data_IF_939951224142
#
_entry.id   IF_939951224142
#
_cell.length_a   1.000
_cell.length_b   1.000
_cell.length_c   1.000
_cell.angle_alpha   90.00
_cell.angle_beta   90.00
_cell.angle_gamma   90.00
#
_symmetry.space_group_name_H-M   'P 1'
#
loop_
_entity.id
_entity.type
_entity.pdbx_description
1 polymer ?
2 polymer ?
3 branched ?
4 non-polymer ?
5 non-polymer ?
6 water ?
#
# COMPACT_ATOMS: atom_id res chain seq x y z
N UNK A 1 0.17 -18.74 -11.67
CA UNK A 1 -0.83 -17.79 -12.17
C UNK A 1 -1.01 -17.94 -13.68
N UNK A 2 -0.62 -16.90 -14.41
CA UNK A 2 -0.82 -16.80 -15.86
C UNK A 2 0.45 -16.25 -16.47
N UNK A 3 0.88 -16.85 -17.59
CA UNK A 3 2.00 -16.31 -18.36
C UNK A 3 1.48 -15.40 -19.46
N UNK A 4 2.02 -14.19 -19.51
CA UNK A 4 1.59 -13.18 -20.45
C UNK A 4 2.75 -12.80 -21.34
N UNK A 5 2.46 -12.55 -22.62
CA UNK A 5 3.44 -12.03 -23.58
C UNK A 5 2.73 -11.06 -24.51
N UNK A 6 3.27 -9.86 -24.67
CA UNK A 6 2.72 -8.87 -25.57
C UNK A 6 3.40 -8.90 -26.94
N UNK A 7 2.82 -8.16 -27.87
CA UNK A 7 3.42 -7.92 -29.18
C UNK A 7 2.70 -6.76 -29.87
N UNK A 8 3.34 -6.22 -30.91
CA UNK A 8 2.73 -5.25 -31.77
C UNK A 8 3.22 -3.81 -31.70
N UNK A 9 4.38 -3.55 -31.06
CA UNK A 9 4.83 -2.16 -30.90
C UNK A 9 5.45 -1.60 -32.18
N UNK A 10 5.38 -0.27 -32.32
CA UNK A 10 5.81 0.38 -33.56
C UNK A 10 6.03 1.89 -33.41
N UNK A 11 6.63 2.47 -34.45
CA UNK A 11 6.83 3.91 -34.53
C UNK A 11 5.80 4.54 -35.45
N UNK A 12 5.34 5.74 -35.10
CA UNK A 12 4.29 6.39 -35.88
C UNK A 12 4.35 7.90 -35.69
N UNK A 13 3.51 8.61 -36.42
CA UNK A 13 3.40 10.05 -36.33
C UNK A 13 2.13 10.42 -35.59
N UNK A 14 2.11 11.66 -35.06
CA UNK A 14 0.93 12.20 -34.39
C UNK A 14 -0.29 12.00 -35.28
N UNK A 15 -1.16 11.06 -34.90
CA UNK A 15 -2.31 10.66 -35.68
C UNK A 15 -2.25 9.25 -36.23
N UNK A 16 -1.11 8.57 -36.15
CA UNK A 16 -0.99 7.20 -36.61
C UNK A 16 -1.67 6.20 -35.68
N UNK A 17 -1.62 4.93 -36.09
CA UNK A 17 -2.36 3.86 -35.42
C UNK A 17 -1.51 2.60 -35.30
N UNK A 18 -1.81 1.80 -34.26
CA UNK A 18 -1.06 0.60 -33.91
C UNK A 18 -2.00 -0.35 -33.16
N UNK A 19 -1.64 -1.63 -33.12
CA UNK A 19 -2.51 -2.60 -32.44
C UNK A 19 -1.66 -3.61 -31.68
N UNK A 20 -1.71 -3.55 -30.34
CA UNK A 20 -1.02 -4.52 -29.51
C UNK A 20 -1.93 -5.70 -29.23
N UNK A 21 -1.33 -6.87 -29.11
CA UNK A 21 -1.99 -8.04 -28.57
C UNK A 21 -1.21 -8.58 -27.38
N UNK A 22 -1.91 -9.34 -26.54
CA UNK A 22 -1.35 -9.96 -25.35
C UNK A 22 -1.90 -11.38 -25.26
N UNK A 23 -1.00 -12.34 -25.13
CA UNK A 23 -1.34 -13.76 -25.17
C UNK A 23 -1.08 -14.36 -23.81
N UNK A 24 -2.03 -15.16 -23.34
CA UNK A 24 -1.95 -15.84 -22.06
C UNK A 24 -1.80 -17.33 -22.25
N UNK A 25 -1.03 -17.93 -21.35
CA UNK A 25 -0.82 -19.38 -21.35
C UNK A 25 -0.63 -19.89 -19.92
N UNK A 28 -7.10 -20.32 -18.22
CA UNK A 28 -7.49 -19.53 -17.04
C UNK A 28 -7.53 -18.02 -17.28
N UNK A 29 -7.11 -17.62 -18.48
CA UNK A 29 -7.15 -16.21 -18.86
C UNK A 29 -8.58 -15.66 -18.79
N UNK A 30 -9.57 -16.51 -19.08
CA UNK A 30 -10.95 -16.10 -19.31
C UNK A 30 -11.69 -15.75 -18.03
N UNK A 31 -11.13 -16.07 -16.87
CA UNK A 31 -11.67 -15.61 -15.60
C UNK A 31 -10.91 -14.43 -15.02
N UNK A 32 -9.92 -13.88 -15.71
CA UNK A 32 -9.16 -12.75 -15.19
C UNK A 32 -9.56 -11.44 -15.87
N UNK A 33 -9.54 -10.35 -15.10
CA UNK A 33 -9.48 -9.03 -15.68
C UNK A 33 -8.11 -8.85 -16.33
N UNK A 34 -8.07 -8.06 -17.40
CA UNK A 34 -6.80 -7.70 -17.99
C UNK A 34 -6.70 -6.19 -18.07
N UNK A 35 -5.47 -5.70 -18.07
CA UNK A 35 -5.22 -4.28 -18.11
C UNK A 35 -4.00 -3.99 -18.96
N UNK A 36 -3.97 -2.78 -19.48
CA UNK A 36 -2.83 -2.22 -20.20
C UNK A 36 -2.27 -1.06 -19.41
N UNK A 37 -0.93 -0.99 -19.39
CA UNK A 37 -0.17 -0.02 -18.61
C UNK A 37 0.91 0.59 -19.49
N UNK A 38 1.23 1.86 -19.25
CA UNK A 38 2.21 2.60 -20.03
C UNK A 38 3.27 3.16 -19.09
N UNK A 39 4.54 2.87 -19.37
CA UNK A 39 5.68 3.38 -18.60
C UNK A 39 6.52 4.22 -19.54
N UNK A 40 6.49 5.54 -19.36
CA UNK A 40 7.43 6.43 -20.03
C UNK A 40 8.76 6.47 -19.27
N UNK A 41 9.85 6.87 -19.92
CA UNK A 41 11.14 6.87 -19.24
C UNK A 41 11.09 7.66 -17.93
N UNK A 42 11.56 7.04 -16.86
CA UNK A 42 11.62 7.67 -15.57
C UNK A 42 10.31 7.73 -14.82
N UNK A 43 9.25 7.09 -15.31
CA UNK A 43 7.96 7.11 -14.64
C UNK A 43 7.57 5.69 -14.22
N UNK A 44 6.48 5.64 -13.46
CA UNK A 44 5.89 4.39 -13.04
C UNK A 44 4.92 3.89 -14.13
N UNK A 45 4.53 2.62 -14.03
CA UNK A 45 3.57 1.97 -14.94
C UNK A 45 2.16 2.52 -14.68
N UNK A 46 1.72 3.40 -15.55
CA UNK A 46 0.49 4.13 -15.38
C UNK A 46 -0.67 3.40 -16.04
N UNK A 47 -1.81 3.37 -15.36
CA UNK A 47 -2.99 2.69 -15.89
C UNK A 47 -3.39 3.28 -17.23
N UNK A 48 -3.61 2.40 -18.23
CA UNK A 48 -4.17 2.81 -19.53
C UNK A 48 -5.59 2.31 -19.70
N UNK A 49 -5.81 1.01 -19.52
CA UNK A 49 -7.15 0.49 -19.76
C UNK A 49 -7.32 -0.84 -19.05
N UNK A 50 -8.58 -1.17 -18.71
CA UNK A 50 -8.86 -2.46 -18.14
C UNK A 50 -10.15 -3.01 -18.70
N UNK A 51 -10.26 -4.34 -18.69
CA UNK A 51 -11.45 -4.99 -19.21
C UNK A 51 -11.72 -6.24 -18.38
N UNK A 52 -12.97 -6.36 -17.91
CA UNK A 52 -13.38 -7.51 -17.13
C UNK A 52 -13.32 -8.80 -17.95
N UNK A 53 -13.35 -9.92 -17.22
CA UNK A 53 -13.25 -11.24 -17.82
C UNK A 53 -14.29 -11.46 -18.90
N UNK A 54 -15.47 -10.89 -18.73
CA UNK A 54 -16.57 -11.03 -19.70
C UNK A 54 -16.51 -9.99 -20.80
N UNK A 55 -15.68 -8.97 -20.67
CA UNK A 55 -15.73 -7.83 -21.56
C UNK A 55 -16.83 -6.85 -21.23
N UNK A 56 -17.67 -7.14 -20.23
CA UNK A 56 -18.80 -6.28 -19.89
C UNK A 56 -18.45 -4.98 -19.19
N UNK A 57 -17.26 -4.89 -18.62
CA UNK A 57 -16.85 -3.71 -17.85
C UNK A 57 -15.47 -3.32 -18.31
N UNK A 58 -15.34 -2.07 -18.73
CA UNK A 58 -14.15 -1.54 -19.39
C UNK A 58 -13.90 -0.17 -18.80
N UNK A 59 -12.64 0.14 -18.48
CA UNK A 59 -12.36 1.47 -17.97
C UNK A 59 -11.09 1.98 -18.63
N UNK A 60 -11.08 3.28 -18.96
CA UNK A 60 -9.97 3.97 -19.64
C UNK A 60 -9.45 5.08 -18.74
N UNK A 61 -8.13 5.27 -18.76
CA UNK A 61 -7.56 6.51 -18.22
C UNK A 61 -8.21 7.70 -18.90
N UNK A 62 -8.45 8.77 -18.13
CA UNK A 62 -9.13 9.95 -18.65
C UNK A 62 -8.39 10.59 -19.83
N UNK A 63 -7.11 10.29 -20.00
CA UNK A 63 -6.29 10.92 -21.02
C UNK A 63 -6.26 10.13 -22.32
N UNK A 64 -6.93 8.98 -22.40
CA UNK A 64 -6.88 8.20 -23.63
C UNK A 64 -8.29 7.87 -24.08
N UNK A 65 -9.29 8.52 -23.47
CA UNK A 65 -10.67 8.27 -23.84
C UNK A 65 -10.92 8.66 -25.30
N UNK A 66 -11.58 7.77 -26.03
CA UNK A 66 -11.85 8.00 -27.44
C UNK A 66 -10.76 7.58 -28.39
N UNK A 67 -9.52 7.49 -27.93
CA UNK A 67 -8.40 7.15 -28.81
C UNK A 67 -8.02 5.68 -28.75
N UNK A 68 -8.04 5.08 -27.57
CA UNK A 68 -7.71 3.67 -27.40
C UNK A 68 -8.99 2.85 -27.24
N UNK A 69 -8.89 1.56 -27.58
CA UNK A 69 -9.99 0.64 -27.36
C UNK A 69 -9.43 -0.69 -26.90
N UNK A 70 -9.80 -1.13 -25.68
CA UNK A 70 -9.37 -2.45 -25.22
C UNK A 70 -10.44 -3.46 -25.62
N UNK A 71 -9.99 -4.68 -25.94
CA UNK A 71 -10.93 -5.77 -26.20
C UNK A 71 -10.25 -7.09 -25.88
N UNK A 72 -11.00 -8.17 -25.99
CA UNK A 72 -10.41 -9.48 -25.70
C UNK A 72 -11.20 -10.57 -26.42
N UNK A 73 -10.59 -11.77 -26.47
CA UNK A 73 -11.03 -12.96 -27.18
C UNK A 73 -10.72 -14.14 -26.26
N UNK A 74 -11.69 -14.46 -25.39
CA UNK A 74 -11.46 -15.46 -24.35
C UNK A 74 -11.22 -16.84 -24.94
N UNK A 75 -12.03 -17.21 -25.95
CA UNK A 75 -11.83 -18.46 -26.69
C UNK A 75 -10.38 -18.63 -27.13
N UNK A 76 -9.72 -17.54 -27.49
CA UNK A 76 -8.35 -17.58 -27.99
C UNK A 76 -7.35 -17.00 -26.98
N UNK A 77 -7.79 -16.66 -25.77
CA UNK A 77 -6.88 -16.27 -24.69
C UNK A 77 -6.03 -15.07 -25.10
N UNK A 78 -6.64 -14.11 -25.79
CA UNK A 78 -5.87 -12.98 -26.28
C UNK A 78 -6.61 -11.69 -25.94
N UNK A 79 -5.88 -10.68 -25.46
CA UNK A 79 -6.44 -9.36 -25.32
C UNK A 79 -5.74 -8.41 -26.28
N UNK A 80 -6.41 -7.30 -26.58
CA UNK A 80 -5.92 -6.35 -27.55
C UNK A 80 -6.05 -4.93 -27.03
N UNK A 81 -5.12 -4.08 -27.45
CA UNK A 81 -5.26 -2.64 -27.31
C UNK A 81 -5.11 -2.03 -28.69
N UNK A 82 -6.17 -1.36 -29.15
CA UNK A 82 -6.16 -0.64 -30.42
C UNK A 82 -5.83 0.81 -30.13
N UNK A 83 -4.74 1.29 -30.74
CA UNK A 83 -4.17 2.60 -30.48
C UNK A 83 -4.35 3.48 -31.71
N UNK A 84 -5.26 4.45 -31.61
CA UNK A 84 -5.55 5.34 -32.71
C UNK A 84 -5.29 6.76 -32.25
N UNK A 85 -4.97 7.64 -33.22
CA UNK A 85 -4.73 9.06 -32.94
C UNK A 85 -3.55 9.25 -31.98
N UNK A 86 -2.50 8.46 -32.19
CA UNK A 86 -1.35 8.45 -31.29
C UNK A 86 -0.75 9.85 -31.15
N UNK A 87 -0.61 10.32 -29.92
CA UNK A 87 0.02 11.59 -29.58
C UNK A 87 1.45 11.37 -29.06
N UNK A 88 2.31 12.38 -29.12
CA UNK A 88 3.72 12.14 -28.75
C UNK A 88 3.91 11.73 -27.29
N UNK A 89 3.05 12.22 -26.39
CA UNK A 89 3.11 11.76 -25.00
C UNK A 89 2.92 10.24 -24.89
N UNK A 90 2.19 9.62 -25.81
CA UNK A 90 1.94 8.18 -25.72
C UNK A 90 3.19 7.33 -25.86
N UNK A 91 4.33 7.91 -26.22
CA UNK A 91 5.54 7.11 -26.36
C UNK A 91 5.91 6.45 -25.03
N UNK A 92 6.40 5.23 -25.10
CA UNK A 92 6.82 4.52 -23.90
C UNK A 92 6.70 3.03 -24.08
N UNK A 93 6.85 2.31 -22.97
CA UNK A 93 6.70 0.86 -22.97
C UNK A 93 5.28 0.52 -22.52
N UNK A 94 4.62 -0.40 -23.22
CA UNK A 94 3.26 -0.83 -22.92
C UNK A 94 3.26 -2.27 -22.42
N UNK A 95 2.66 -2.47 -21.26
CA UNK A 95 2.58 -3.74 -20.57
C UNK A 95 1.15 -4.24 -20.55
N UNK A 96 0.97 -5.54 -20.75
CA UNK A 96 -0.31 -6.14 -20.44
C UNK A 96 -0.18 -6.86 -19.11
N UNK A 97 -1.27 -6.84 -18.35
CA UNK A 97 -1.27 -7.43 -17.03
C UNK A 97 -2.61 -8.11 -16.80
N UNK A 98 -2.61 -9.08 -15.94
CA UNK A 98 -3.82 -9.81 -15.64
C UNK A 98 -3.94 -10.01 -14.15
N UNK A 99 -5.20 -10.09 -13.70
CA UNK A 99 -5.45 -10.45 -12.33
C UNK A 99 -6.90 -10.75 -12.09
N UNK A 100 -7.21 -11.20 -10.88
CA UNK A 100 -8.63 -11.43 -10.55
C UNK A 100 -9.48 -10.16 -10.56
N UNK A 101 -8.91 -9.00 -10.22
CA UNK A 101 -9.62 -7.73 -10.20
C UNK A 101 -8.70 -6.65 -10.75
N UNK A 102 -9.28 -5.53 -11.17
CA UNK A 102 -8.55 -4.43 -11.80
C UNK A 102 -8.88 -3.08 -11.19
N UNK A 103 -9.59 -3.05 -10.07
CA UNK A 103 -10.04 -1.81 -9.43
C UNK A 103 -8.94 -1.12 -8.64
N UNK A 104 -7.85 -1.81 -8.34
CA UNK A 104 -6.68 -1.11 -7.79
C UNK A 104 -5.46 -1.89 -8.25
N UNK A 105 -4.30 -1.25 -8.13
CA UNK A 105 -3.10 -1.78 -8.75
C UNK A 105 -2.78 -3.17 -8.24
N UNK A 106 -3.16 -3.47 -7.00
CA UNK A 106 -2.79 -4.73 -6.43
C UNK A 106 -3.52 -5.91 -7.05
N UNK A 107 -4.59 -5.65 -7.82
CA UNK A 107 -5.24 -6.78 -8.50
C UNK A 107 -4.37 -7.49 -9.51
N UNK A 108 -3.36 -6.82 -10.05
CA UNK A 108 -2.65 -7.34 -11.22
C UNK A 108 -1.49 -8.19 -10.75
N UNK A 109 -1.62 -9.50 -10.90
CA UNK A 109 -0.63 -10.39 -10.36
C UNK A 109 0.30 -10.91 -11.44
N UNK A 110 -0.10 -10.81 -12.71
CA UNK A 110 0.72 -11.32 -13.79
C UNK A 110 1.03 -10.17 -14.73
N UNK A 111 2.26 -10.15 -15.22
CA UNK A 111 2.75 -9.06 -16.05
C UNK A 111 3.45 -9.62 -17.29
N UNK A 112 3.26 -8.95 -18.41
CA UNK A 112 4.06 -9.21 -19.59
C UNK A 112 5.39 -8.49 -19.48
N UNK A 113 6.09 -8.41 -20.62
CA UNK A 113 7.43 -7.84 -20.70
C UNK A 113 7.50 -6.49 -21.38
N UNK A 114 6.41 -5.96 -21.88
CA UNK A 114 6.48 -4.62 -22.48
C UNK A 114 6.79 -4.64 -23.97
N UNK A 115 6.24 -3.65 -24.67
CA UNK A 115 6.52 -3.42 -26.08
C UNK A 115 6.55 -1.92 -26.32
N UNK A 116 7.52 -1.46 -27.11
CA UNK A 116 7.78 -0.03 -27.24
C UNK A 116 6.82 0.62 -28.25
N UNK A 117 6.40 1.83 -27.95
CA UNK A 117 5.51 2.57 -28.83
C UNK A 117 6.03 3.99 -28.92
N UNK A 118 6.43 4.41 -30.12
CA UNK A 118 7.13 5.67 -30.32
C UNK A 118 6.31 6.55 -31.26
N UNK A 119 5.90 7.72 -30.76
CA UNK A 119 5.11 8.69 -31.51
C UNK A 119 5.90 10.00 -31.67
N UNK B 6 -25.02 17.50 -4.19
CA UNK B 6 -25.22 16.96 -2.84
C UNK B 6 -24.01 16.11 -2.37
N UNK B 7 -23.13 16.75 -1.61
CA UNK B 7 -21.98 16.11 -0.98
C UNK B 7 -22.31 15.87 0.49
N UNK B 8 -22.45 14.61 0.88
CA UNK B 8 -22.70 14.28 2.27
C UNK B 8 -21.42 14.24 3.10
N UNK B 9 -21.61 14.00 4.40
CA UNK B 9 -20.52 13.95 5.36
C UNK B 9 -20.74 12.77 6.29
N UNK B 10 -19.64 12.26 6.84
CA UNK B 10 -19.68 11.13 7.75
C UNK B 10 -18.36 11.06 8.51
N UNK B 11 -18.30 10.16 9.48
CA UNK B 11 -17.17 10.04 10.38
C UNK B 11 -16.66 8.61 10.37
N UNK B 12 -15.42 8.45 10.82
CA UNK B 12 -14.82 7.13 10.98
C UNK B 12 -14.75 6.77 12.45
N UNK B 13 -15.38 5.63 12.80
CA UNK B 13 -15.45 5.22 14.20
C UNK B 13 -14.05 5.00 14.76
N UNK B 14 -13.79 5.50 15.97
CA UNK B 14 -12.50 5.32 16.63
C UNK B 14 -12.69 4.46 17.88
N UNK B 15 -12.12 3.26 17.86
CA UNK B 15 -12.02 2.43 19.05
C UNK B 15 -10.89 2.97 19.93
N UNK B 16 -11.30 3.53 21.08
CA UNK B 16 -10.40 4.11 22.08
C UNK B 16 -9.50 3.04 22.69
N UNK B 17 -9.99 1.81 22.81
CA UNK B 17 -9.22 0.76 23.47
C UNK B 17 -8.08 0.29 22.58
N UNK B 18 -8.37 0.05 21.30
CA UNK B 18 -7.39 -0.45 20.35
C UNK B 18 -6.68 0.66 19.58
N UNK B 19 -7.13 1.91 19.72
CA UNK B 19 -6.57 3.04 18.99
C UNK B 19 -6.68 2.81 17.49
N UNK B 20 -7.87 2.37 17.07
CA UNK B 20 -8.10 1.95 15.69
C UNK B 20 -9.26 2.74 15.12
N UNK B 21 -9.03 3.47 14.04
CA UNK B 21 -10.12 4.14 13.34
C UNK B 21 -10.54 3.25 12.18
N UNK B 22 -11.84 3.12 11.97
CA UNK B 22 -12.36 2.34 10.85
C UNK B 22 -13.36 3.18 10.08
N UNK B 23 -13.20 3.19 8.76
CA UNK B 23 -14.10 3.90 7.86
C UNK B 23 -14.88 2.85 7.09
N UNK B 24 -16.20 2.95 7.18
CA UNK B 24 -17.10 1.98 6.58
C UNK B 24 -17.66 2.63 5.33
N UNK B 25 -17.21 2.17 4.17
CA UNK B 25 -17.57 2.83 2.91
C UNK B 25 -18.35 1.93 1.95
N UNK B 26 -18.36 0.60 2.14
CA UNK B 26 -18.89 -0.28 1.09
C UNK B 26 -20.38 -0.01 0.88
N UNK B 27 -21.14 0.05 1.98
CA UNK B 27 -22.58 0.33 1.85
C UNK B 27 -22.84 1.75 1.36
N UNK B 28 -21.92 2.68 1.60
CA UNK B 28 -22.09 4.05 1.11
C UNK B 28 -21.96 4.17 -0.41
N UNK B 29 -21.12 3.35 -1.03
CA UNK B 29 -20.88 3.53 -2.45
C UNK B 29 -21.55 2.46 -3.29
N UNK B 30 -22.12 1.42 -2.67
CA UNK B 30 -22.85 0.36 -3.37
C UNK B 30 -23.82 0.92 -4.41
N UNK B 31 -23.82 0.32 -5.61
CA UNK B 31 -24.71 0.79 -6.66
C UNK B 31 -26.12 0.21 -6.60
N UNK B 32 -26.40 -0.69 -5.66
CA UNK B 32 -27.68 -1.39 -5.61
C UNK B 32 -28.73 -0.66 -4.76
N UNK B 33 -28.37 0.41 -4.07
CA UNK B 33 -29.30 1.14 -3.22
C UNK B 33 -29.25 2.61 -3.61
N UNK B 34 -30.42 3.24 -3.70
CA UNK B 34 -30.50 4.67 -3.96
C UNK B 34 -29.83 5.45 -2.84
N UNK B 35 -29.08 6.51 -3.21
CA UNK B 35 -28.50 7.44 -2.24
C UNK B 35 -28.68 8.87 -2.74
N UNK B 36 -28.70 9.81 -1.81
CA UNK B 36 -28.86 11.21 -2.21
C UNK B 36 -27.53 11.93 -2.37
N UNK B 37 -26.43 11.35 -1.92
CA UNK B 37 -25.11 11.93 -2.12
C UNK B 37 -24.38 11.11 -3.17
N UNK B 38 -23.93 11.78 -4.24
CA UNK B 38 -23.01 11.17 -5.18
C UNK B 38 -21.62 11.01 -4.57
N UNK B 39 -21.25 11.88 -3.62
CA UNK B 39 -19.93 11.88 -3.00
C UNK B 39 -20.12 12.04 -1.50
N UNK B 40 -19.46 11.20 -0.72
CA UNK B 40 -19.47 11.37 0.73
C UNK B 40 -18.06 11.65 1.21
N UNK B 41 -17.95 12.60 2.14
CA UNK B 41 -16.67 13.02 2.71
C UNK B 41 -16.56 12.52 4.14
N UNK B 42 -15.49 11.79 4.43
CA UNK B 42 -15.15 11.34 5.76
C UNK B 42 -13.90 12.09 6.19
N UNK B 43 -13.92 12.67 7.38
CA UNK B 43 -12.75 13.35 7.95
C UNK B 43 -12.33 12.61 9.21
N UNK B 44 -11.04 12.37 9.32
CA UNK B 44 -10.50 11.69 10.50
C UNK B 44 -9.16 12.34 10.82
N UNK B 45 -8.91 12.55 12.11
CA UNK B 45 -7.64 13.06 12.61
C UNK B 45 -6.99 11.96 13.43
N UNK B 46 -5.72 11.72 13.19
CA UNK B 46 -5.02 10.64 13.89
C UNK B 46 -3.69 11.18 14.41
N UNK B 47 -3.02 10.37 15.23
CA UNK B 47 -1.73 10.71 15.77
C UNK B 47 -0.82 9.49 15.66
N UNK B 48 0.43 9.67 16.08
CA UNK B 48 1.41 8.61 16.01
C UNK B 48 0.86 7.33 16.61
N UNK B 49 1.23 6.21 15.96
CA UNK B 49 0.85 4.85 16.34
C UNK B 49 -0.62 4.50 16.11
N UNK B 50 -1.47 5.45 15.74
CA UNK B 50 -2.85 5.06 15.44
C UNK B 50 -2.86 4.16 14.21
N UNK B 51 -3.95 3.42 14.06
CA UNK B 51 -4.21 2.59 12.87
C UNK B 51 -5.52 3.03 12.24
N UNK B 52 -5.54 3.06 10.91
CA UNK B 52 -6.72 3.35 10.10
C UNK B 52 -7.02 2.12 9.27
N UNK B 53 -8.23 1.57 9.41
CA UNK B 53 -8.67 0.40 8.65
C UNK B 53 -9.83 0.79 7.73
N UNK B 54 -9.69 0.47 6.45
CA UNK B 54 -10.74 0.74 5.46
C UNK B 54 -11.00 -0.54 4.73
N UNK B 55 -12.21 -1.06 4.86
CA UNK B 55 -12.66 -2.16 4.03
C UNK B 55 -13.24 -1.59 2.75
N UNK B 56 -12.82 -2.14 1.61
CA UNK B 56 -13.29 -1.63 0.34
C UNK B 56 -13.42 -2.80 -0.64
N UNK B 57 -14.24 -2.64 -1.66
CA UNK B 57 -14.54 -3.77 -2.55
C UNK B 57 -13.47 -3.95 -3.62
N UNK B 58 -13.52 -5.08 -4.34
CA UNK B 58 -12.89 -5.11 -5.65
C UNK B 58 -13.98 -5.07 -6.71
N UNK B 59 -13.59 -4.83 -7.94
CA UNK B 59 -14.66 -4.84 -8.96
C UNK B 59 -15.06 -6.24 -9.36
N UNK B 60 -14.61 -7.29 -8.66
CA UNK B 60 -15.30 -8.56 -8.82
C UNK B 60 -16.59 -8.62 -8.02
N UNK B 61 -16.79 -7.71 -7.08
CA UNK B 61 -17.97 -7.77 -6.21
C UNK B 61 -19.19 -7.24 -6.96
N UNK B 62 -20.30 -7.98 -6.84
CA UNK B 62 -21.53 -7.55 -7.48
C UNK B 62 -21.95 -6.16 -6.99
N UNK B 63 -22.42 -5.34 -7.94
CA UNK B 63 -22.75 -3.93 -7.79
C UNK B 63 -21.52 -3.03 -7.65
N UNK B 64 -20.31 -3.57 -7.82
CA UNK B 64 -19.09 -2.76 -7.90
C UNK B 64 -18.28 -3.08 -9.15
N UNK B 65 -18.94 -3.43 -10.24
CA UNK B 65 -18.20 -3.99 -11.37
C UNK B 65 -17.31 -2.97 -12.07
N UNK B 66 -17.63 -1.67 -11.98
CA UNK B 66 -16.77 -0.64 -12.56
C UNK B 66 -16.04 0.18 -11.48
N UNK B 67 -15.97 -0.34 -10.25
CA UNK B 67 -15.32 0.34 -9.14
C UNK B 67 -13.82 0.57 -9.41
N UNK B 68 -13.27 1.63 -8.81
CA UNK B 68 -11.81 1.81 -8.80
C UNK B 68 -11.41 2.76 -7.67
N UNK B 69 -10.12 2.78 -7.39
CA UNK B 69 -9.57 3.55 -6.28
C UNK B 69 -8.66 4.63 -6.86
N UNK B 70 -8.54 5.75 -6.15
CA UNK B 70 -7.60 6.82 -6.49
C UNK B 70 -6.91 7.22 -5.19
N UNK B 71 -5.59 7.04 -5.07
CA UNK B 71 -4.65 6.62 -6.11
C UNK B 71 -4.81 5.15 -6.43
N UNK B 72 -4.57 4.80 -7.68
CA UNK B 72 -4.78 3.45 -8.15
C UNK B 72 -3.89 2.46 -7.38
N UNK B 73 -2.64 2.85 -7.12
CA UNK B 73 -1.77 2.05 -6.25
C UNK B 73 -2.04 2.50 -4.83
N UNK B 74 -3.14 1.98 -4.26
CA UNK B 74 -3.60 2.42 -2.96
C UNK B 74 -2.66 1.96 -1.85
N UNK B 75 -2.10 0.77 -1.99
CA UNK B 75 -1.21 0.27 -0.96
C UNK B 75 -0.07 1.27 -0.71
N UNK B 76 0.55 1.77 -1.76
CA UNK B 76 1.77 2.59 -1.63
C UNK B 76 1.50 4.08 -1.53
N UNK B 77 0.37 4.59 -2.03
CA UNK B 77 0.23 6.03 -2.27
C UNK B 77 -0.99 6.61 -1.56
N UNK B 78 -0.94 7.93 -1.34
CA UNK B 78 -2.11 8.73 -0.98
C UNK B 78 -2.18 9.94 -1.91
N UNK B 79 -3.24 10.72 -1.77
CA UNK B 79 -3.40 11.94 -2.55
C UNK B 79 -2.89 13.10 -1.69
N UNK B 80 -1.77 13.68 -2.10
CA UNK B 80 -1.16 14.79 -1.37
C UNK B 80 -1.88 16.07 -1.70
N UNK B 81 -2.18 16.82 -0.64
CA UNK B 81 -3.03 18.00 -0.73
C UNK B 81 -4.33 17.67 -1.46
N UNK B 82 -4.77 16.42 -1.32
CA UNK B 82 -6.05 15.93 -1.82
C UNK B 82 -6.12 15.88 -3.35
N UNK B 83 -4.99 15.99 -4.05
CA UNK B 83 -5.03 16.05 -5.51
C UNK B 83 -4.00 15.12 -6.15
N UNK B 84 -2.70 15.24 -5.72
CA UNK B 84 -1.72 14.52 -6.53
C UNK B 84 -1.25 13.24 -5.84
N UNK B 85 -1.14 12.12 -6.54
CA UNK B 85 -0.64 10.90 -5.89
C UNK B 85 0.80 11.08 -5.43
N UNK B 86 1.11 10.49 -4.28
CA UNK B 86 2.49 10.44 -3.80
C UNK B 86 2.61 9.22 -2.89
N UNK B 87 3.79 8.62 -2.90
CA UNK B 87 4.10 7.55 -1.97
C UNK B 87 3.93 8.02 -0.55
N UNK B 88 3.15 7.26 0.22
CA UNK B 88 2.92 7.72 1.57
C UNK B 88 4.23 7.82 2.35
N UNK B 89 5.23 6.98 2.03
CA UNK B 89 6.54 7.07 2.69
C UNK B 89 7.18 8.44 2.55
N UNK B 90 6.92 9.14 1.43
CA UNK B 90 7.56 10.44 1.22
C UNK B 90 6.99 11.54 2.10
N UNK B 91 5.74 11.44 2.54
CA UNK B 91 5.19 12.46 3.43
C UNK B 91 5.05 11.98 4.86
N UNK B 92 5.10 10.68 5.12
CA UNK B 92 4.91 10.09 6.44
C UNK B 92 5.94 8.98 6.61
N UNK B 93 7.21 9.37 6.78
CA UNK B 93 8.29 8.38 6.76
C UNK B 93 8.13 7.37 7.89
N UNK B 94 8.34 6.10 7.59
CA UNK B 94 8.14 5.04 8.55
C UNK B 94 6.73 4.51 8.62
N UNK B 95 5.81 5.07 7.83
CA UNK B 95 4.44 4.55 7.70
C UNK B 95 4.44 3.07 7.35
N UNK B 96 3.47 2.31 7.87
CA UNK B 96 3.30 0.94 7.42
C UNK B 96 1.89 0.77 6.87
N UNK B 97 1.77 0.23 5.64
CA UNK B 97 0.47 -0.09 5.11
C UNK B 97 0.44 -1.58 4.78
N UNK B 98 -0.75 -2.17 4.94
CA UNK B 98 -1.01 -3.50 4.40
C UNK B 98 -2.32 -3.46 3.64
N UNK B 99 -2.44 -4.34 2.66
CA UNK B 99 -3.54 -4.30 1.72
C UNK B 99 -3.92 -5.76 1.43
N UNK B 100 -4.94 -6.27 2.11
CA UNK B 100 -5.25 -7.70 2.10
C UNK B 100 -6.51 -7.92 1.29
N UNK B 101 -6.51 -8.98 0.48
CA UNK B 101 -7.62 -9.28 -0.40
C UNK B 101 -8.19 -10.64 -0.04
N UNK B 102 -9.49 -10.71 0.23
CA UNK B 102 -10.17 -11.98 0.44
C UNK B 102 -10.66 -12.51 -0.92
N UNK B 103 -10.06 -13.61 -1.36
CA UNK B 103 -10.40 -14.17 -2.68
C UNK B 103 -11.83 -14.65 -2.79
N UNK B 104 -12.53 -14.78 -1.66
CA UNK B 104 -13.87 -15.33 -1.66
C UNK B 104 -14.94 -14.25 -1.53
N UNK B 105 -14.79 -13.32 -0.58
CA UNK B 105 -15.75 -12.23 -0.40
C UNK B 105 -15.53 -11.08 -1.38
N UNK B 106 -14.36 -11.00 -2.02
CA UNK B 106 -14.03 -9.89 -2.91
C UNK B 106 -14.03 -8.56 -2.16
N UNK B 107 -13.70 -8.62 -0.88
CA UNK B 107 -13.51 -7.42 -0.07
C UNK B 107 -12.04 -7.36 0.30
N UNK B 108 -11.49 -6.14 0.33
CA UNK B 108 -10.10 -5.91 0.68
C UNK B 108 -10.09 -5.05 1.94
N UNK B 109 -8.98 -5.11 2.65
CA UNK B 109 -8.78 -4.31 3.85
C UNK B 109 -7.47 -3.58 3.71
N UNK B 110 -7.55 -2.25 3.64
CA UNK B 110 -6.38 -1.38 3.71
C UNK B 110 -6.18 -1.04 5.18
N UNK B 111 -4.95 -1.16 5.66
CA UNK B 111 -4.61 -0.76 7.02
C UNK B 111 -3.39 0.15 6.98
N UNK B 112 -3.48 1.28 7.64
CA UNK B 112 -2.38 2.23 7.72
C UNK B 112 -2.03 2.41 9.19
N UNK B 113 -0.79 2.06 9.55
CA UNK B 113 -0.19 2.43 10.82
C UNK B 113 0.60 3.74 10.68
N UNK B 114 0.19 4.72 11.47
CA UNK B 114 0.99 5.95 11.67
C UNK B 114 2.24 5.61 12.47
N UNK B 115 3.42 5.99 12.03
CA UNK B 115 4.64 5.58 12.74
C UNK B 115 4.68 6.17 14.14
N UNK B 116 5.57 5.67 15.02
CA UNK B 116 5.57 6.12 16.43
C UNK B 116 5.97 7.56 16.62
N UNK B 117 6.45 8.23 15.59
CA UNK B 117 6.77 9.66 15.69
C UNK B 117 6.48 10.30 14.36
N UNK B 118 5.78 11.43 14.39
CA UNK B 118 5.37 12.17 13.21
C UNK B 118 6.12 13.50 13.23
N UNK B 119 7.02 13.70 12.25
CA UNK B 119 7.91 14.85 12.29
C UNK B 119 7.25 16.12 11.80
N UNK B 120 6.24 16.02 10.95
CA UNK B 120 5.56 17.17 10.39
C UNK B 120 4.08 16.86 10.25
N UNK B 121 3.25 17.87 10.53
CA UNK B 121 1.81 17.81 10.35
C UNK B 121 1.44 17.60 8.89
N UNK B 122 0.58 16.61 8.60
CA UNK B 122 0.23 16.34 7.20
C UNK B 122 -1.26 16.09 6.99
N UNK B 123 -1.70 16.32 5.74
CA UNK B 123 -3.05 16.03 5.29
C UNK B 123 -2.97 15.27 3.98
N UNK B 124 -3.85 14.28 3.81
CA UNK B 124 -3.91 13.61 2.53
C UNK B 124 -5.26 12.92 2.42
N UNK B 125 -5.58 12.43 1.23
CA UNK B 125 -6.89 11.81 1.08
C UNK B 125 -6.80 10.56 0.24
N UNK B 126 -7.89 9.80 0.29
CA UNK B 126 -8.05 8.55 -0.47
C UNK B 126 -9.47 8.56 -1.05
N UNK B 127 -9.66 8.08 -2.30
CA UNK B 127 -10.98 8.08 -2.91
C UNK B 127 -11.30 6.67 -3.36
N UNK B 128 -12.54 6.27 -3.13
CA UNK B 128 -13.07 4.98 -3.51
C UNK B 128 -14.29 5.29 -4.38
N UNK B 129 -14.14 5.08 -5.69
CA UNK B 129 -15.01 5.65 -6.70
C UNK B 129 -15.80 4.53 -7.39
N UNK B 130 -17.09 4.43 -7.03
CA UNK B 130 -18.01 3.49 -7.64
C UNK B 130 -18.99 4.16 -8.59
N UNK B 131 -18.67 5.36 -9.08
CA UNK B 131 -19.63 6.16 -9.85
C UNK B 131 -19.92 5.58 -11.23
N UNK B 132 -19.07 4.71 -11.74
CA UNK B 132 -19.32 4.09 -13.03
C UNK B 132 -20.07 2.77 -12.94
N UNK B 133 -20.26 2.22 -11.75
CA UNK B 133 -20.99 0.96 -11.60
C UNK B 133 -22.49 1.23 -11.57
N UNK B 134 -23.26 0.26 -12.08
CA UNK B 134 -24.70 0.43 -12.09
C UNK B 134 -25.35 -0.91 -11.80
N UNK B 135 -26.57 -0.84 -11.25
CA UNK B 135 -27.42 -2.00 -11.01
C UNK B 135 -28.83 -1.65 -11.49
N UNK B 136 -29.51 -2.60 -12.11
CA UNK B 136 -30.93 -2.45 -12.39
C UNK B 136 -31.70 -3.09 -11.26
N UNK B 137 -32.40 -2.27 -10.48
CA UNK B 137 -33.14 -2.69 -9.29
C UNK B 137 -34.57 -2.19 -9.43
N UNK B 138 -35.53 -3.12 -9.51
CA UNK B 138 -36.95 -2.77 -9.68
C UNK B 138 -37.13 -1.84 -10.87
N UNK B 139 -36.48 -2.18 -11.98
CA UNK B 139 -36.59 -1.43 -13.23
C UNK B 139 -36.04 -0.01 -13.12
N UNK B 140 -35.26 0.29 -12.08
CA UNK B 140 -34.53 1.55 -11.98
C UNK B 140 -33.04 1.29 -12.14
N UNK B 141 -32.37 2.09 -12.94
CA UNK B 141 -30.93 1.95 -13.11
C UNK B 141 -30.28 2.89 -12.11
N UNK B 142 -29.64 2.32 -11.09
CA UNK B 142 -29.07 3.00 -9.95
C UNK B 142 -27.56 2.95 -10.10
N UNK B 143 -26.91 4.06 -9.82
CA UNK B 143 -25.45 4.10 -9.96
C UNK B 143 -24.79 4.14 -8.59
N UNK B 144 -23.52 3.71 -8.58
CA UNK B 144 -22.70 3.80 -7.38
C UNK B 144 -22.24 5.23 -7.14
N UNK B 145 -21.62 5.41 -5.97
CA UNK B 145 -21.26 6.70 -5.39
C UNK B 145 -19.77 6.74 -5.10
N UNK B 146 -19.30 7.87 -4.58
CA UNK B 146 -17.88 8.04 -4.29
C UNK B 146 -17.73 8.34 -2.80
N UNK B 147 -16.79 7.65 -2.14
CA UNK B 147 -16.39 8.00 -0.78
C UNK B 147 -14.98 8.57 -0.81
N UNK B 148 -14.79 9.73 -0.18
CA UNK B 148 -13.47 10.33 -0.05
C UNK B 148 -13.14 10.44 1.42
N UNK B 149 -11.94 10.02 1.80
CA UNK B 149 -11.51 10.04 3.19
C UNK B 149 -10.40 11.06 3.30
N UNK B 150 -10.61 12.05 4.16
CA UNK B 150 -9.65 13.13 4.37
C UNK B 150 -8.96 12.87 5.71
N UNK B 151 -7.64 12.67 5.66
CA UNK B 151 -6.89 12.26 6.84
C UNK B 151 -5.96 13.40 7.22
N UNK B 152 -5.98 13.77 8.49
CA UNK B 152 -5.07 14.75 9.07
C UNK B 152 -4.27 14.06 10.16
N UNK B 153 -2.95 14.21 10.14
CA UNK B 153 -2.09 13.60 11.14
C UNK B 153 -1.29 14.70 11.86
N UNK B 154 -1.42 14.71 13.19
CA UNK B 154 -0.72 15.58 14.16
C UNK B 154 0.76 15.21 14.30
N UNK B 155 1.60 16.24 14.54
CA UNK B 155 2.99 16.08 14.99
C UNK B 155 3.13 15.16 16.20
N UNK B 156 4.22 14.37 16.19
CA UNK B 156 4.42 13.07 16.82
C UNK B 156 5.01 13.01 18.23
N UNK B 157 5.28 14.14 18.86
CA UNK B 157 5.68 14.18 20.27
C UNK B 157 7.14 13.76 20.50
N UNK B 158 7.52 12.49 20.33
CA UNK B 158 8.85 12.08 20.79
C UNK B 158 9.57 11.15 19.80
N UNK B 159 10.81 11.50 19.45
CA UNK B 159 11.64 10.62 18.63
C UNK B 159 11.69 9.22 19.23
N UNK B 160 11.82 8.22 18.36
CA UNK B 160 11.90 6.84 18.82
C UNK B 160 13.27 6.60 19.46
N UNK B 161 13.26 5.93 20.62
CA UNK B 161 14.51 5.59 21.30
C UNK B 161 14.98 4.24 20.75
N UNK B 162 15.66 4.30 19.63
CA UNK B 162 16.13 3.11 18.97
C UNK B 162 17.04 3.50 17.83
N UNK B 163 17.20 2.56 16.90
CA UNK B 163 18.42 2.44 16.11
C UNK B 163 18.14 2.55 14.61
N UNK B 164 18.39 3.71 14.00
CA UNK B 164 18.36 3.81 12.55
C UNK B 164 19.72 3.44 12.00
N UNK B 165 19.84 2.20 11.50
CA UNK B 165 21.06 1.74 10.85
C UNK B 165 21.14 2.14 9.39
N UNK B 166 20.21 2.96 8.91
CA UNK B 166 20.22 3.37 7.50
C UNK B 166 20.80 4.76 7.30
N UNK B 167 20.89 5.55 8.35
CA UNK B 167 21.24 6.94 8.19
C UNK B 167 20.21 7.79 7.48
N UNK B 168 19.06 7.21 7.07
CA UNK B 168 18.03 7.96 6.35
C UNK B 168 16.84 8.37 7.23
N UNK B 169 16.71 7.85 8.43
CA UNK B 169 15.62 8.16 9.36
C UNK B 169 16.14 8.89 10.60
N UNK B 170 17.08 9.81 10.42
CA UNK B 170 17.67 10.47 11.58
C UNK B 170 16.63 11.32 12.32
N UNK B 171 15.69 11.91 11.58
CA UNK B 171 14.58 12.67 12.13
C UNK B 171 13.59 11.81 12.93
N UNK B 172 13.63 10.47 12.78
CA UNK B 172 12.71 9.55 13.46
C UNK B 172 13.27 8.85 14.68
N UNK B 173 14.57 8.53 14.69
CA UNK B 173 15.17 7.74 15.76
C UNK B 173 16.24 8.56 16.48
N UNK B 174 16.54 8.16 17.70
CA UNK B 174 17.58 8.84 18.47
C UNK B 174 18.98 8.52 17.90
N UNK B 175 19.32 7.24 17.82
CA UNK B 175 20.54 6.77 17.17
C UNK B 175 20.34 6.70 15.66
N UNK B 176 21.20 7.39 14.90
CA UNK B 176 21.14 7.29 13.44
C UNK B 176 22.52 7.47 12.84
N UNK B 177 22.99 6.48 12.09
CA UNK B 177 24.29 6.54 11.44
C UNK B 177 24.22 5.88 10.08
N UNK B 178 24.76 6.56 9.06
CA UNK B 178 24.86 5.97 7.74
C UNK B 178 25.75 4.73 7.78
N UNK B 179 25.36 3.66 7.09
CA UNK B 179 26.09 2.38 7.22
C UNK B 179 27.34 2.37 6.34
N UNK B 180 28.47 1.97 6.95
CA UNK B 180 29.77 1.90 6.31
C UNK B 180 30.28 0.46 6.26
N UNK B 181 31.04 0.10 5.23
CA UNK B 181 31.46 -1.30 5.08
C UNK B 181 32.33 -1.77 6.23
N UNK B 182 32.22 -3.07 6.54
CA UNK B 182 32.95 -3.70 7.64
C UNK B 182 32.60 -3.06 8.98
N UNK B 183 31.30 -2.97 9.26
CA UNK B 183 30.80 -2.40 10.50
C UNK B 183 30.37 -3.51 11.44
N UNK B 184 30.75 -3.37 12.72
CA UNK B 184 30.23 -4.26 13.75
C UNK B 184 29.54 -3.45 14.83
N UNK B 185 28.43 -2.80 14.47
CA UNK B 185 27.79 -1.86 15.37
C UNK B 185 26.74 -2.56 16.21
N UNK B 186 26.74 -2.26 17.50
CA UNK B 186 25.73 -2.75 18.44
C UNK B 186 25.12 -1.53 19.09
N UNK B 187 23.83 -1.33 18.87
CA UNK B 187 23.11 -0.18 19.40
C UNK B 187 22.37 -0.67 20.64
N UNK B 188 22.76 -0.13 21.80
CA UNK B 188 22.21 -0.50 23.11
C UNK B 188 21.09 0.47 23.47
N UNK B 189 19.96 -0.07 23.91
CA UNK B 189 18.78 0.73 24.18
C UNK B 189 18.18 0.26 25.49
N UNK B 190 17.80 1.20 26.34
CA UNK B 190 17.10 0.93 27.59
C UNK B 190 15.80 1.72 27.57
N UNK B 191 14.69 1.05 27.84
CA UNK B 191 13.37 1.68 27.81
C UNK B 191 12.56 1.23 29.01
N UNK B 192 11.74 2.15 29.50
CA UNK B 192 10.70 1.85 30.45
C UNK B 192 9.36 1.72 29.76
N UNK B 193 8.31 1.71 30.58
CA UNK B 193 6.98 1.54 30.00
C UNK B 193 6.59 2.76 29.18
N UNK B 194 5.65 2.55 28.25
CA UNK B 194 5.07 3.61 27.40
C UNK B 194 6.12 4.38 26.61
N UNK B 195 7.19 3.69 26.20
CA UNK B 195 8.27 4.29 25.43
C UNK B 195 8.57 3.44 24.22
N UNK B 196 8.59 4.07 23.04
CA UNK B 196 8.80 3.38 21.78
C UNK B 196 10.27 3.05 21.61
N UNK B 197 10.55 1.83 21.16
CA UNK B 197 11.82 1.49 20.55
C UNK B 197 11.55 0.95 19.14
N UNK B 198 12.62 0.62 18.43
CA UNK B 198 12.50 0.18 17.06
C UNK B 198 13.83 0.32 16.34
N UNK B 199 13.81 -0.04 15.07
CA UNK B 199 15.02 0.03 14.25
C UNK B 199 14.64 0.11 12.77
N UNK B 200 15.60 0.62 11.98
CA UNK B 200 15.53 0.65 10.52
C UNK B 200 16.80 0.05 9.92
N UNK B 201 16.62 -0.83 8.95
CA UNK B 201 17.72 -1.41 8.19
C UNK B 201 17.41 -1.32 6.71
N UNK B 202 18.44 -1.46 5.88
CA UNK B 202 18.22 -1.73 4.47
C UNK B 202 17.48 -3.05 4.30
N UNK B 203 16.52 -3.09 3.36
CA UNK B 203 15.69 -4.28 3.29
C UNK B 203 16.43 -5.48 2.72
N UNK B 204 17.52 -5.26 2.00
CA UNK B 204 18.29 -6.39 1.49
C UNK B 204 19.19 -7.01 2.55
N UNK B 205 19.35 -6.37 3.70
CA UNK B 205 20.00 -7.01 4.84
C UNK B 205 19.13 -8.12 5.40
N UNK B 206 19.79 -9.14 5.95
CA UNK B 206 19.08 -10.25 6.56
C UNK B 206 18.75 -9.91 8.00
N UNK B 207 17.49 -10.02 8.35
CA UNK B 207 17.02 -9.68 9.68
C UNK B 207 16.82 -10.98 10.44
N UNK B 208 17.55 -11.14 11.55
CA UNK B 208 17.46 -12.33 12.36
C UNK B 208 17.13 -11.94 13.79
N UNK B 209 16.32 -12.75 14.48
CA UNK B 209 15.57 -13.90 13.94
C UNK B 209 14.42 -13.42 13.06
N UNK B 210 13.61 -14.33 12.51
CA UNK B 210 12.69 -13.98 11.45
C UNK B 210 11.61 -13.03 11.91
N UNK B 211 11.44 -11.93 11.16
CA UNK B 211 10.40 -10.92 11.40
C UNK B 211 10.53 -10.28 12.78
N UNK B 212 11.76 -10.02 13.21
CA UNK B 212 11.98 -9.27 14.43
C UNK B 212 11.17 -7.98 14.42
N UNK B 213 10.51 -7.68 15.54
CA UNK B 213 10.55 -8.35 16.84
C UNK B 213 9.61 -9.51 17.08
N UNK B 214 8.98 -10.04 16.03
CA UNK B 214 8.01 -11.10 16.27
C UNK B 214 8.67 -12.31 16.94
N UNK B 215 9.93 -12.55 16.62
CA UNK B 215 10.82 -13.43 17.38
C UNK B 215 12.10 -12.65 17.68
N UNK B 216 12.67 -12.88 18.86
CA UNK B 216 13.88 -12.19 19.32
C UNK B 216 14.81 -13.19 19.99
N UNK B 217 16.10 -12.83 20.01
CA UNK B 217 17.11 -13.53 20.80
C UNK B 217 16.93 -13.17 22.28
N UNK B 218 16.64 -14.15 23.11
CA UNK B 218 16.49 -13.93 24.54
C UNK B 218 17.87 -13.84 25.17
N UNK B 219 18.27 -12.64 25.59
CA UNK B 219 19.58 -12.45 26.21
C UNK B 219 19.70 -13.24 27.51
N UNK B 220 18.61 -13.29 28.29
CA UNK B 220 18.57 -14.02 29.55
C UNK B 220 18.42 -15.53 29.39
N UNK B 221 18.66 -16.07 28.20
CA UNK B 221 18.64 -17.52 28.00
C UNK B 221 19.55 -17.89 26.84
N UNK B 222 20.80 -17.41 26.89
CA UNK B 222 21.85 -17.80 25.94
C UNK B 222 21.49 -17.47 24.50
N UNK B 223 20.75 -16.38 24.29
CA UNK B 223 20.35 -15.93 22.96
C UNK B 223 19.56 -17.00 22.21
N UNK B 224 18.67 -17.67 22.92
CA UNK B 224 17.75 -18.59 22.28
C UNK B 224 16.69 -17.81 21.52
N UNK B 225 16.33 -18.29 20.33
CA UNK B 225 15.27 -17.64 19.57
C UNK B 225 13.94 -17.94 20.23
N UNK B 226 13.20 -16.91 20.59
CA UNK B 226 11.90 -17.06 21.23
C UNK B 226 10.93 -16.08 20.61
N UNK B 227 9.67 -16.49 20.48
CA UNK B 227 8.64 -15.57 20.05
C UNK B 227 8.43 -14.51 21.13
N UNK B 228 8.24 -13.25 20.71
CA UNK B 228 8.07 -12.18 21.68
C UNK B 228 6.96 -12.49 22.66
N UNK B 229 5.93 -13.22 22.22
CA UNK B 229 4.80 -13.54 23.08
C UNK B 229 5.20 -14.50 24.20
N UNK B 230 6.25 -15.31 23.99
CA UNK B 230 6.78 -16.13 25.06
C UNK B 230 7.49 -15.30 26.13
N UNK B 231 7.92 -14.08 25.80
CA UNK B 231 8.61 -13.22 26.77
C UNK B 231 7.69 -12.17 27.40
N UNK B 232 6.66 -11.74 26.69
CA UNK B 232 5.74 -10.74 27.22
C UNK B 232 4.46 -10.79 26.43
N UNK B 233 3.36 -10.49 27.13
CA UNK B 233 2.04 -10.30 26.50
C UNK B 233 1.47 -8.93 26.83
N UNK B 234 2.32 -7.98 27.22
CA UNK B 234 1.89 -6.60 27.42
C UNK B 234 2.76 -5.69 26.56
N UNK B 235 2.83 -6.01 25.26
CA UNK B 235 3.69 -5.31 24.30
C UNK B 235 2.96 -5.22 22.95
N UNK B 236 3.05 -4.06 22.32
CA UNK B 236 2.58 -3.86 20.95
C UNK B 236 3.77 -3.70 20.01
N UNK B 237 3.66 -4.24 18.80
CA UNK B 237 4.76 -4.17 17.84
C UNK B 237 4.20 -4.01 16.43
N UNK B 238 5.05 -3.56 15.51
CA UNK B 238 4.68 -3.57 14.10
C UNK B 238 5.95 -3.65 13.26
N UNK B 239 5.77 -3.99 11.99
CA UNK B 239 6.94 -4.28 11.17
C UNK B 239 6.58 -4.10 9.70
N UNK B 240 7.53 -3.61 8.92
CA UNK B 240 7.45 -3.66 7.46
C UNK B 240 8.79 -4.16 6.94
N UNK B 241 8.74 -5.23 6.12
CA UNK B 241 9.98 -5.80 5.61
C UNK B 241 10.61 -4.90 4.57
N UNK B 242 9.80 -4.31 3.68
CA UNK B 242 10.38 -3.48 2.60
C UNK B 242 9.40 -2.39 2.21
N UNK B 243 9.69 -1.16 2.58
CA UNK B 243 8.80 -0.07 2.18
C UNK B 243 9.21 0.42 0.79
N UNK B 244 8.50 1.42 0.26
CA UNK B 244 8.74 1.78 -1.13
C UNK B 244 10.11 2.41 -1.35
N UNK B 245 10.77 2.83 -0.28
CA UNK B 245 12.14 3.35 -0.32
C UNK B 245 13.20 2.26 -0.16
N UNK B 246 12.81 1.02 0.16
CA UNK B 246 13.79 -0.05 0.27
C UNK B 246 14.25 -0.34 1.67
N UNK B 247 13.54 0.12 2.69
CA UNK B 247 13.97 -0.01 4.07
C UNK B 247 13.02 -0.93 4.83
N UNK B 248 13.58 -1.64 5.79
CA UNK B 248 12.90 -2.43 6.80
C UNK B 248 12.76 -1.58 8.06
N UNK B 249 11.58 -1.57 8.67
CA UNK B 249 11.48 -0.98 10.01
C UNK B 249 10.68 -1.89 10.92
N UNK B 250 11.04 -1.89 12.21
CA UNK B 250 10.23 -2.53 13.24
C UNK B 250 10.09 -1.60 14.44
N UNK B 251 8.93 -1.65 15.07
CA UNK B 251 8.56 -0.79 16.19
C UNK B 251 8.06 -1.67 17.34
N UNK B 252 8.30 -1.22 18.57
CA UNK B 252 7.92 -1.97 19.76
C UNK B 252 7.66 -1.01 20.91
N UNK B 253 6.67 -1.34 21.73
CA UNK B 253 6.35 -0.51 22.89
C UNK B 253 5.69 -1.38 23.94
N UNK B 254 6.02 -1.12 25.20
CA UNK B 254 5.52 -1.89 26.33
C UNK B 254 4.50 -1.06 27.07
N UNK B 255 3.46 -1.74 27.57
CA UNK B 255 2.40 -1.11 28.33
C UNK B 255 2.09 -2.02 29.51
N UNK B 256 2.40 -1.53 30.72
CA UNK B 256 2.12 -2.25 31.96
C UNK B 256 2.73 -3.65 31.95
N UNK B 257 4.02 -3.72 31.63
CA UNK B 257 4.80 -4.95 31.72
C UNK B 257 5.63 -4.93 33.00
N UNK B 258 5.58 -6.03 33.75
CA UNK B 258 6.23 -6.10 35.06
C UNK B 258 7.61 -6.74 35.04
N UNK B 259 7.89 -7.65 34.11
CA UNK B 259 9.13 -8.40 34.12
C UNK B 259 10.23 -7.66 33.35
N UNK B 260 11.43 -7.58 33.94
CA UNK B 260 12.58 -7.03 33.24
C UNK B 260 12.99 -7.94 32.09
N UNK B 261 13.13 -7.38 30.89
CA UNK B 261 13.40 -8.16 29.70
C UNK B 261 14.66 -7.63 29.00
N UNK B 262 15.37 -8.54 28.35
CA UNK B 262 16.57 -8.17 27.60
C UNK B 262 16.62 -9.05 26.36
N UNK B 263 16.68 -8.43 25.17
CA UNK B 263 16.63 -9.19 23.93
C UNK B 263 17.32 -8.41 22.82
N UNK B 264 17.49 -9.08 21.67
CA UNK B 264 18.23 -8.45 20.58
C UNK B 264 17.73 -8.95 19.23
N UNK B 265 18.13 -8.21 18.19
CA UNK B 265 17.93 -8.58 16.79
C UNK B 265 19.12 -8.08 15.99
N UNK B 266 19.36 -8.73 14.86
CA UNK B 266 20.50 -8.37 14.02
C UNK B 266 20.06 -8.19 12.57
N UNK B 267 20.62 -7.16 11.93
CA UNK B 267 20.59 -6.99 10.48
C UNK B 267 22.00 -7.20 9.95
N UNK B 268 22.19 -8.23 9.13
CA UNK B 268 23.53 -8.57 8.68
C UNK B 268 23.60 -8.72 7.17
N UNK B 269 24.78 -8.38 6.62
CA UNK B 269 25.12 -8.65 5.23
C UNK B 269 26.49 -9.32 5.14
N UNK B 270 27.00 -9.45 3.91
CA UNK B 270 28.37 -9.90 3.66
C UNK B 270 29.40 -8.85 4.03
N UNK B 271 28.99 -7.63 4.33
CA UNK B 271 29.90 -6.54 4.71
C UNK B 271 29.86 -6.23 6.19
N UNK B 272 28.66 -6.09 6.77
CA UNK B 272 28.52 -5.53 8.10
C UNK B 272 27.52 -6.32 8.93
N UNK B 273 27.56 -6.06 10.23
CA UNK B 273 26.61 -6.56 11.21
C UNK B 273 26.08 -5.37 12.02
N UNK B 274 24.77 -5.33 12.22
CA UNK B 274 24.16 -4.29 13.06
C UNK B 274 23.27 -4.99 14.06
N UNK B 275 23.49 -4.74 15.35
CA UNK B 275 22.71 -5.41 16.40
C UNK B 275 21.96 -4.36 17.22
N UNK B 276 20.66 -4.57 17.43
CA UNK B 276 19.89 -3.79 18.39
C UNK B 276 19.66 -4.66 19.62
N UNK B 277 20.07 -4.17 20.79
CA UNK B 277 19.85 -4.82 22.07
C UNK B 277 18.95 -3.94 22.92
N UNK B 278 17.75 -4.44 23.22
CA UNK B 278 16.78 -3.72 24.05
C UNK B 278 16.83 -4.31 25.45
N UNK B 279 17.07 -3.45 26.42
CA UNK B 279 16.79 -3.75 27.81
C UNK B 279 15.53 -3.00 28.18
N UNK B 280 14.45 -3.75 28.44
CA UNK B 280 13.25 -3.18 29.03
C UNK B 280 13.30 -3.34 30.54
N UNK B 281 13.23 -2.21 31.24
CA UNK B 281 13.24 -2.15 32.71
C UNK B 281 11.97 -1.47 33.18
N UNK B 282 11.05 -2.19 33.84
CA UNK B 282 9.81 -1.56 34.29
C UNK B 282 10.03 -0.33 35.16
N UNK B 283 11.08 -0.33 35.99
CA UNK B 283 11.33 0.79 36.89
C UNK B 283 12.21 1.87 36.27
N UNK B 284 12.59 1.74 35.01
CA UNK B 284 13.49 2.70 34.40
C UNK B 284 12.74 3.96 34.01
N UNK B 285 13.34 5.11 34.32
CA UNK B 285 12.80 6.41 33.96
C UNK B 285 13.78 7.07 32.99
N UNK B 286 13.33 7.27 31.76
CA UNK B 286 14.18 7.78 30.68
C UNK B 286 14.56 9.23 30.95
N UNK B 287 15.80 9.66 30.68
CA UNK B 287 16.20 11.06 30.80
C UNK B 287 15.80 11.92 29.58
#
# INVERSE_FOLDING_TARGET
QVQLQESGGGLVQAGGSLRLSCAASGRTFSSYAMGWFHQAPGKEREFVASISWSGGSIRYADSVKGRFTVSRDNAKNTAYLQMNSLKPEDTGVYYCAAGPYSSDYGGFGSWGQGTQVTVSSHHHHHH
GASKKTIGKDICKYDVTTKVATCEIIDTIDSSVLKEHHTVHYSITLSRWDKLIIKYPTNEKTHFENFFVNPFNLKDKVLYNYNKPINIEHILPGAITTDIYDTRTKIKQYILRIPPYVHKDIHFSLEFNNSLSLTKQNQNIIYGNVAKIFIHINQGYKEIHGCDFTGKYSHLFTYSKKPLPNDDDICNVTIGNNTFSGFACLSHFELKPNNCFSSVYDYNEANKVKKLFDLSTKVELDHIKQNTSGYTLSYIIFNKESTKLKFSCTCSSNYSNYTIRITFDPNYIIPE
#
